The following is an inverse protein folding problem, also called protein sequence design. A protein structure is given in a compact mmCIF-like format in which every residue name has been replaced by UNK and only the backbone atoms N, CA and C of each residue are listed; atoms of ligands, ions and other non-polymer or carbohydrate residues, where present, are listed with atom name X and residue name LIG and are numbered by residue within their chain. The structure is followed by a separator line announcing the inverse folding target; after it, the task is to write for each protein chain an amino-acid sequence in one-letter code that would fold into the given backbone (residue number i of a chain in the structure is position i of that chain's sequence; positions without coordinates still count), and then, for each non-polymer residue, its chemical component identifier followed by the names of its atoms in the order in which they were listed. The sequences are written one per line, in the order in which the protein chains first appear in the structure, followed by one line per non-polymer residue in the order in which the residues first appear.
data_IF_610183899622
#
_entry.id   IF_610183899622
#
_cell.length_a   1.000
_cell.length_b   1.000
_cell.length_c   1.000
_cell.angle_alpha   90.00
_cell.angle_beta   90.00
_cell.angle_gamma   90.00
#
_symmetry.space_group_name_H-M   'P 1'
#
loop_
_entity.id
_entity.type
_entity.pdbx_description
1 polymer ?
#
# COMPACT_ATOMS: atom_id res chain seq x y z
N UNK A 1 -22.48 -25.69 49.25
CA UNK A 1 -21.33 -26.34 48.12
C UNK A 1 -20.83 -25.78 47.24
N UNK A 2 -20.93 -25.00 46.49
CA UNK A 2 -20.87 -24.74 44.90
C UNK A 2 -19.35 -24.71 44.12
N UNK A 3 -19.69 -25.02 43.04
CA UNK A 3 -19.05 -25.54 41.95
C UNK A 3 -17.85 -24.24 41.55
N UNK A 4 -16.64 -24.29 41.05
CA UNK A 4 -16.55 -23.29 39.91
C UNK A 4 -16.08 -23.41 38.61
N UNK A 5 -16.76 -22.62 38.38
CA UNK A 5 -16.95 -21.87 36.92
C UNK A 5 -15.48 -22.40 36.25
N UNK A 6 -15.33 -23.21 34.90
CA UNK A 6 -14.19 -23.06 34.05
C UNK A 6 -14.20 -21.34 33.06
N UNK A 7 -13.25 -20.81 33.47
CA UNK A 7 -12.93 -19.79 32.26
C UNK A 7 -12.76 -20.64 31.42
N UNK A 8 -12.73 -20.03 30.32
CA UNK A 8 -12.93 -20.77 28.84
C UNK A 8 -11.98 -19.49 28.42
N UNK A 9 -10.28 -20.41 27.44
CA UNK A 9 -9.23 -19.41 26.81
C UNK A 9 -10.03 -17.66 26.08
N UNK A 10 -9.70 -16.89 26.67
CA UNK A 10 -10.21 -15.66 25.60
C UNK A 10 -9.51 -15.80 24.06
N UNK A 11 -10.76 -15.71 23.13
CA UNK A 11 -10.51 -15.50 22.03
C UNK A 11 -11.47 -14.47 21.65
N UNK A 12 -11.06 -13.06 21.08
CA UNK A 12 -11.33 -12.18 20.31
C UNK A 12 -10.55 -10.97 20.26
N UNK A 13 -9.80 -11.10 21.41
CA UNK A 13 -8.77 -9.56 21.35
C UNK A 13 -7.32 -9.71 20.59
N UNK A 14 -6.74 -11.17 20.37
CA UNK A 14 -5.64 -11.22 20.36
C UNK A 14 -5.42 -10.93 18.24
N UNK A 15 -6.77 -10.88 17.37
CA UNK A 15 -6.52 -10.96 16.03
C UNK A 15 -6.83 -9.26 15.71
N UNK A 16 -6.65 -8.18 16.22
CA UNK A 16 -6.56 -7.43 16.28
C UNK A 16 -4.90 -6.51 16.17
N UNK A 17 -4.55 -7.63 16.92
CA UNK A 17 -2.57 -6.83 17.08
C UNK A 17 -1.98 -7.32 16.00
N UNK A 18 -2.34 -7.59 14.98
CA UNK A 18 -1.57 -8.24 14.12
C UNK A 18 -1.63 -7.23 12.62
N UNK A 19 -2.92 -6.53 12.72
CA UNK A 19 -3.09 -5.38 11.61
C UNK A 19 -2.64 -4.44 11.38
N UNK A 20 -1.66 -4.27 13.04
CA UNK A 20 -1.21 -3.10 12.89
C UNK A 20 0.41 -2.75 13.90
N UNK A 21 0.81 -4.13 13.59
CA UNK A 21 1.97 -4.99 14.60
C UNK A 21 3.88 -3.75 13.66
N UNK A 22 4.01 -2.82 14.17
CA UNK A 22 5.40 -2.42 13.57
C UNK A 22 6.05 -3.40 13.66
N UNK A 23 6.53 -4.48 12.46
CA UNK A 23 7.74 -5.44 12.63
C UNK A 23 8.83 -4.70 12.67
N UNK A 24 9.35 -5.09 14.56
CA UNK A 24 10.81 -4.41 14.56
C UNK A 24 11.74 -5.29 13.57
N UNK A 25 12.21 -4.75 12.93
CA UNK A 25 13.31 -4.75 11.84
C UNK A 25 14.24 -3.84 12.11
N UNK A 26 15.32 -4.02 12.34
CA UNK A 26 16.76 -3.55 12.87
C UNK A 26 17.00 -3.20 11.12
N UNK A 27 15.98 -1.81 10.72
CA UNK A 27 16.50 -1.45 9.52
C UNK A 27 17.96 -0.25 9.89
N UNK A 28 18.82 -1.07 9.37
CA UNK A 28 19.95 -0.19 8.83
C UNK A 28 19.35 0.09 7.72
N UNK A 29 20.27 1.56 7.30
CA UNK A 29 19.98 2.26 6.17
C UNK A 29 19.95 2.10 4.92
N UNK A 30 18.68 0.64 4.57
CA UNK A 30 18.26 0.59 3.13
C UNK A 30 17.61 2.01 3.06
N UNK A 31 18.11 2.56 2.51
CA UNK A 31 17.98 3.65 1.12
C UNK A 31 17.28 2.47 0.01
N UNK A 32 15.88 3.13 -0.39
CA UNK A 32 15.58 2.40 -1.43
C UNK A 32 16.02 2.99 -2.43
N UNK A 33 16.44 1.26 -2.87
CA UNK A 33 17.26 1.38 -4.61
C UNK A 33 16.64 2.37 -5.50
N UNK A 34 17.43 2.80 -5.71
CA UNK A 34 16.87 3.97 -7.57
C UNK A 34 16.12 3.34 -8.17
N UNK A 35 14.63 3.60 -8.65
CA UNK A 35 13.66 3.10 -9.37
C UNK A 35 14.52 3.42 -11.01
N UNK A 36 14.99 2.32 -11.93
CA UNK A 36 15.32 2.15 -13.19
C UNK A 36 14.16 1.53 -13.99
N UNK A 37 13.80 1.97 -15.23
CA UNK A 37 13.36 1.29 -16.42
C UNK A 37 13.09 -0.27 -16.07
N UNK A 38 14.56 -0.81 -15.45
CA UNK A 38 13.94 -2.39 -15.49
C UNK A 38 12.96 -2.46 -14.41
N UNK A 39 13.27 -1.94 -13.33
CA UNK A 39 12.74 -2.22 -12.16
C UNK A 39 11.04 -1.96 -12.51
N UNK A 40 10.65 -0.89 -13.30
CA UNK A 40 9.23 -0.69 -13.94
C UNK A 40 8.73 -1.59 -14.49
N UNK A 41 9.42 -2.05 -16.10
CA UNK A 41 8.74 -3.41 -16.44
C UNK A 41 9.03 -4.94 -15.47
N UNK A 42 9.06 -4.61 -14.61
CA UNK A 42 9.54 -6.42 -14.18
C UNK A 42 8.22 -5.53 -13.02
N UNK A 43 7.71 -4.65 -12.96
CA UNK A 43 6.44 -4.66 -11.69
C UNK A 43 5.31 -4.16 -12.62
N UNK A 44 5.28 -3.87 -14.53
CA UNK A 44 4.27 -4.19 -14.91
C UNK A 44 3.95 -6.02 -15.54
N UNK A 45 5.40 -6.59 -15.34
CA UNK A 45 4.82 -8.07 -15.45
C UNK A 45 4.33 -8.74 -14.37
N UNK A 46 4.72 -8.48 -12.70
CA UNK A 46 3.60 -8.70 -11.83
C UNK A 46 2.18 -8.50 -11.88
N UNK A 47 2.03 -6.81 -12.26
CA UNK A 47 0.48 -6.40 -12.21
C UNK A 47 -0.02 -7.49 -13.13
N UNK A 48 0.15 -7.93 -14.48
CA UNK A 48 -0.22 -8.62 -15.09
C UNK A 48 -0.79 -9.90 -15.11
N UNK A 49 0.38 -10.90 -14.39
CA UNK A 49 0.22 -11.72 -13.74
C UNK A 49 -1.35 -11.81 -12.99
N UNK A 50 -1.27 -10.44 -11.75
CA UNK A 50 -2.32 -10.70 -10.63
C UNK A 50 -3.86 -10.06 -11.75
N UNK A 51 -3.69 -9.70 -12.79
CA UNK A 51 -4.42 -9.37 -13.83
C UNK A 51 -4.99 -11.19 -14.26
N UNK A 52 -4.38 -11.57 -14.66
CA UNK A 52 -4.86 -13.00 -15.16
C UNK A 52 -5.32 -14.11 -14.09
N UNK A 53 -4.75 -13.81 -12.77
CA UNK A 53 -5.17 -14.36 -11.66
C UNK A 53 -6.49 -14.25 -11.32
N UNK A 54 -6.85 -12.99 -11.32
CA UNK A 54 -8.15 -12.22 -10.91
C UNK A 54 -9.29 -12.29 -11.83
N UNK A 55 -8.78 -12.69 -13.04
CA UNK A 55 -9.68 -12.97 -14.37
C UNK A 55 -9.98 -14.58 -14.03
N UNK A 56 -9.56 -15.60 -13.46
CA UNK A 56 -10.52 -16.27 -13.69
C UNK A 56 -11.63 -16.66 -13.07
N UNK A 57 -12.48 -17.21 -13.96
CA UNK A 57 -14.35 -16.81 -13.52
C UNK A 57 -14.95 -17.52 -12.50
N UNK A 58 -14.00 -18.34 -11.57
CA UNK A 58 -14.35 -19.44 -10.41
C UNK A 58 -14.67 -17.96 -9.42
N UNK A 59 -13.59 -17.10 -9.58
CA UNK A 59 -13.49 -15.84 -8.79
C UNK A 59 -15.02 -15.15 -8.59
N UNK A 60 -15.93 -15.17 -9.70
CA UNK A 60 -16.79 -14.15 -9.69
C UNK A 60 -16.76 -12.80 -9.01
N UNK A 61 -15.40 -12.19 -9.36
CA UNK A 61 -15.70 -10.87 -8.77
C UNK A 61 -16.28 -9.84 -9.36
N UNK A 62 -17.06 -9.13 -8.63
CA UNK A 62 -18.32 -8.51 -8.75
C UNK A 62 -17.18 -7.16 -9.06
N UNK A 63 -17.90 -6.68 -10.16
CA UNK A 63 -17.53 -4.87 -11.03
C UNK A 63 -18.09 -4.07 -9.77
N UNK A 64 -17.56 -3.75 -8.75
CA UNK A 64 -17.55 -2.68 -7.90
C UNK A 64 -16.33 -2.20 -7.43
N UNK A 65 -16.51 -0.58 -6.80
CA UNK A 65 -15.04 -0.35 -5.98
C UNK A 65 -14.81 -1.49 -4.66
N UNK A 66 -14.17 -2.30 -4.20
CA UNK A 66 -12.68 -1.57 -5.01
C UNK A 66 -12.25 -2.95 -6.32
N UNK A 67 -12.65 -2.65 -7.66
CA UNK A 67 -12.62 -3.36 -8.28
C UNK A 67 -10.85 -4.02 -8.87
N UNK A 68 -10.10 -4.83 -8.61
CA UNK A 68 -8.72 -5.01 -8.89
C UNK A 68 -8.47 -5.22 -10.36
N UNK A 69 -9.52 -5.83 -11.30
CA UNK A 69 -9.64 -5.86 -13.07
C UNK A 69 -9.26 -4.48 -13.43
N UNK A 70 -9.74 -3.28 -12.83
CA UNK A 70 -9.57 -2.01 -13.57
C UNK A 70 -8.67 -1.16 -12.71
N UNK A 71 -8.92 -1.79 -11.59
CA UNK A 71 -7.44 -0.55 -10.64
C UNK A 71 -5.74 -0.84 -11.31
N UNK A 72 -5.14 -2.41 -11.36
CA UNK A 72 -4.12 -2.30 -11.99
C UNK A 72 -4.06 -2.31 -13.26
N UNK A 73 -4.62 -1.77 -14.32
CA UNK A 73 -4.75 -1.22 -15.62
C UNK A 73 -4.89 0.26 -15.28
N UNK A 74 -5.56 1.03 -14.38
CA UNK A 74 -5.24 2.50 -14.43
C UNK A 74 -4.21 2.82 -13.74
N UNK A 75 -3.22 1.65 -12.62
CA UNK A 75 -2.43 2.19 -12.38
C UNK A 75 -1.24 1.56 -13.26
N UNK A 76 -1.04 1.04 -14.08
CA UNK A 76 -0.45 1.02 -15.17
C UNK A 76 0.06 2.14 -16.24
N UNK A 77 -1.56 2.44 -16.18
CA UNK A 77 -1.49 3.48 -17.06
C UNK A 77 -1.14 4.90 -17.00
N UNK A 78 -1.16 5.23 -15.42
CA UNK A 78 -0.86 5.91 -14.83
C UNK A 78 0.41 6.09 -14.74
N UNK A 79 1.38 4.76 -14.16
CA UNK A 79 2.56 4.86 -14.38
C UNK A 79 3.43 5.39 -15.71
N UNK A 80 2.51 5.08 -16.69
CA UNK A 80 2.60 5.40 -17.96
C UNK A 80 3.16 6.61 -18.65
N UNK A 81 2.11 7.39 -17.81
CA UNK A 81 2.01 9.07 -17.96
C UNK A 81 3.16 9.40 -17.25
N UNK A 82 3.71 9.14 -16.21
CA UNK A 82 4.61 9.82 -15.69
C UNK A 82 6.04 9.03 -16.10
N UNK A 83 6.13 8.28 -16.33
CA UNK A 83 7.73 7.68 -17.28
C UNK A 83 7.42 8.76 -18.77
N UNK A 84 6.50 9.29 -19.17
CA UNK A 84 6.67 10.42 -20.44
C UNK A 84 6.85 11.55 -20.07
N UNK A 85 6.35 11.90 -18.87
CA UNK A 85 6.95 13.20 -18.38
C UNK A 85 8.01 13.41 -18.06
N UNK A 86 8.84 12.05 -18.01
CA UNK A 86 9.93 12.45 -17.24
C UNK A 86 10.92 12.03 -18.25
N UNK A 87 10.50 11.64 -19.31
CA UNK A 87 11.44 11.31 -20.25
C UNK A 87 12.98 12.30 -20.83
N UNK A 88 13.60 11.46 -20.67
CA UNK A 88 15.04 11.92 -21.01
C UNK A 88 15.55 12.56 -19.35
N UNK A 89 14.54 12.59 -18.48
CA UNK A 89 14.74 12.84 -16.96
C UNK A 89 14.52 11.86 -16.13
N UNK A 90 14.76 10.25 -16.24
CA UNK A 90 14.79 8.96 -15.30
C UNK A 90 15.54 9.31 -14.16
N UNK A 91 16.93 9.90 -14.33
CA UNK A 91 17.47 10.10 -12.96
C UNK A 91 16.74 10.80 -11.50
N UNK A 92 16.19 12.32 -11.78
CA UNK A 92 15.77 12.70 -11.19
C UNK A 92 14.27 12.07 -10.60
N UNK A 93 13.17 10.91 -11.43
CA UNK A 93 12.15 10.87 -11.48
C UNK A 93 13.03 9.20 -10.18
N UNK A 94 13.99 8.45 -10.55
CA UNK A 94 14.52 7.60 -9.98
C UNK A 94 15.06 7.58 -8.59
N UNK A 95 15.42 9.18 -8.69
CA UNK A 95 16.16 9.35 -7.15
C UNK A 95 14.94 9.97 -6.30
N UNK A 96 13.64 9.92 -6.32
CA UNK A 96 12.68 11.12 -6.29
C UNK A 96 12.00 9.65 -4.75
N UNK A 97 11.84 10.02 -3.29
CA UNK A 97 12.20 9.93 -2.50
C UNK A 97 10.35 8.97 -2.45
N UNK A 98 9.65 9.55 -2.51
CA UNK A 98 8.35 9.25 -2.80
C UNK A 98 7.76 7.67 -3.83
N UNK A 99 8.64 8.17 -4.62
CA UNK A 99 7.98 7.34 -6.07
C UNK A 99 8.92 5.75 -5.62
N UNK A 100 10.35 5.76 -5.43
CA UNK A 100 10.98 4.95 -4.71
C UNK A 100 10.11 4.05 -3.94
N UNK A 101 9.87 4.51 -2.82
CA UNK A 101 8.67 4.21 -2.18
C UNK A 101 7.77 3.10 -2.74
N UNK A 102 6.80 4.41 -3.60
CA UNK A 102 5.90 3.69 -3.99
C UNK A 102 5.97 2.66 -5.01
N UNK A 103 7.09 2.48 -5.89
CA UNK A 103 7.41 0.85 -6.45
C UNK A 103 7.87 0.03 -5.75
N UNK A 104 8.69 0.15 -4.48
CA UNK A 104 8.91 -0.81 -3.82
C UNK A 104 7.70 -1.36 -3.24
N UNK A 105 6.75 -0.68 -3.09
CA UNK A 105 5.55 -0.70 -2.13
C UNK A 105 4.44 -1.78 -3.09
N UNK A 106 4.65 -0.82 -4.15
CA UNK A 106 3.48 -1.94 -5.60
C UNK A 106 3.73 -3.38 -6.14
N UNK A 107 5.45 -3.58 -6.03
CA UNK A 107 6.32 -4.59 -6.47
C UNK A 107 6.45 -5.59 -5.15
N UNK A 108 5.89 -5.25 -4.30
CA UNK A 108 5.33 -6.17 -2.61
C UNK A 108 4.25 -6.48 -2.42
N UNK A 109 3.25 -5.36 -2.66
CA UNK A 109 1.58 -5.79 -3.39
C UNK A 109 1.39 -7.20 -4.15
N UNK A 110 1.88 -7.04 -5.19
CA UNK A 110 1.92 -7.20 -6.32
C UNK A 110 2.36 -9.08 -5.70
N UNK A 111 3.53 -9.18 -5.77
CA UNK A 111 3.86 -10.21 -5.11
C UNK A 111 3.58 -10.73 -3.79
N UNK A 112 3.23 -10.55 -3.03
CA UNK A 112 2.17 -10.72 -1.87
C UNK A 112 0.38 -11.17 -2.75
N UNK A 113 -0.08 -10.20 -3.38
CA UNK A 113 -1.37 -10.87 -4.37
C UNK A 113 -0.73 -12.17 -4.75
N UNK A 114 0.63 -12.55 -5.62
CA UNK A 114 1.01 -13.84 -6.35
C UNK A 114 0.49 -14.65 -5.27
N UNK A 115 1.63 -14.54 -4.24
CA UNK A 115 1.56 -15.72 -3.37
C UNK A 115 0.13 -15.82 -2.18
N UNK A 116 -0.44 -14.97 -2.02
CA UNK A 116 -1.91 -15.44 -2.10
C UNK A 116 -2.77 -16.56 -2.51
N UNK A 117 -2.51 -16.05 -3.82
CA UNK A 117 -2.96 -17.06 -5.18
C UNK A 117 -2.64 -18.58 -4.77
N UNK A 118 -1.40 -18.27 -5.01
CA UNK A 118 -0.04 -19.88 -4.28
C UNK A 118 -0.63 -20.45 -3.39
N UNK A 119 -0.49 -20.12 -2.18
CA UNK A 119 -0.78 -20.72 -0.94
C UNK A 119 -2.86 -20.62 -0.89
N UNK A 120 -3.69 -19.91 -1.61
CA UNK A 120 -4.31 -19.97 -1.05
C UNK A 120 -5.70 -21.00 -2.14
N UNK A 121 -4.83 -21.81 -2.98
CA UNK A 121 -5.45 -22.24 -3.80
C UNK A 121 -6.82 -22.42 -3.97
N UNK A 122 -7.56 -23.74 -4.29
CA UNK A 122 -9.25 -23.79 -4.33
C UNK A 122 -9.91 -23.04 -3.35
N UNK A 123 -9.23 -22.70 -2.25
CA UNK A 123 -9.96 -21.61 -0.98
C UNK A 123 -10.14 -20.30 -1.51
N UNK A 124 -9.15 -19.76 -2.75
CA UNK A 124 -9.50 -18.73 -3.58
C UNK A 124 -10.79 -18.87 -4.10
N UNK A 125 -11.53 -19.59 -4.19
CA UNK A 125 -13.14 -19.74 -4.79
C UNK A 125 -14.03 -19.73 -4.10
N UNK A 126 -13.75 -19.74 -2.58
CA UNK A 126 -14.73 -19.79 -1.74
C UNK A 126 -15.16 -18.83 -1.08
N UNK A 127 -16.00 -17.49 -1.64
CA UNK A 127 -16.41 -15.82 -1.56
C UNK A 127 -15.77 -16.05 0.05
N UNK A 128 -16.74 -17.06 0.92
CA UNK A 128 -16.52 -16.38 2.66
C UNK A 128 -15.09 -17.05 3.28
N UNK A 129 -14.20 -17.77 2.24
CA UNK A 129 -12.79 -17.53 3.08
C UNK A 129 -11.62 -16.49 3.60
N UNK A 130 -11.06 -17.03 3.99
CA UNK A 130 -9.94 -16.05 4.48
C UNK A 130 -9.07 -16.01 3.30
N UNK A 131 -8.42 -16.58 2.46
CA UNK A 131 -7.76 -15.94 1.16
C UNK A 131 -8.67 -15.10 0.65
N UNK A 132 -9.48 -15.29 0.50
CA UNK A 132 -10.58 -14.27 -0.25
C UNK A 132 -10.99 -13.15 0.32
N UNK A 133 -11.36 -12.98 1.53
CA UNK A 133 -10.87 -11.73 2.46
C UNK A 133 -9.69 -11.51 1.90
N UNK A 134 -8.65 -11.70 2.26
CA UNK A 134 -6.96 -11.09 1.88
C UNK A 134 -7.17 -9.99 0.35
N UNK A 135 -7.83 -10.81 -0.39
CA UNK A 135 -7.70 -10.33 -1.58
C UNK A 135 -8.81 -9.21 -1.92
N UNK A 136 -10.01 -9.15 -1.28
CA UNK A 136 -10.74 -7.90 -1.17
C UNK A 136 -9.91 -7.09 0.06
N UNK A 137 -8.97 -7.03 0.67
CA UNK A 137 -8.17 -6.42 1.43
C UNK A 137 -6.99 -5.65 0.69
N UNK A 138 -6.31 -6.69 -0.26
CA UNK A 138 -5.40 -5.90 -1.12
C UNK A 138 -6.01 -5.40 -2.16
N UNK A 139 -7.12 -5.41 -2.28
CA UNK A 139 -7.80 -4.72 -3.47
C UNK A 139 -8.39 -3.54 -3.29
N UNK A 140 -8.28 -3.19 -2.03
CA UNK A 140 -8.64 -1.92 -1.35
C UNK A 140 -7.44 -0.98 -1.32
N UNK A 141 -6.15 -2.02 -0.76
CA UNK A 141 -4.78 -1.48 -0.57
C UNK A 141 -4.35 -0.64 -1.93
N UNK A 142 -4.58 -1.62 -3.04
CA UNK A 142 -4.42 -0.96 -4.15
C UNK A 142 -4.77 -0.02 -5.16
N UNK A 143 -6.58 0.41 -4.51
CA UNK A 143 -7.25 1.74 -4.71
C UNK A 143 -6.88 2.84 -3.81
N UNK A 144 -6.26 2.72 -2.70
CA UNK A 144 -5.82 3.60 -1.71
C UNK A 144 -4.00 3.84 -2.67
N UNK A 145 -3.69 3.18 -2.99
CA UNK A 145 -2.62 3.22 -3.57
C UNK A 145 -2.30 4.37 -5.16
N UNK A 146 -3.51 3.92 -5.92
CA UNK A 146 -3.68 4.57 -6.77
C UNK A 146 -4.13 5.70 -6.70
N UNK A 147 -4.87 6.06 -5.73
CA UNK A 147 -5.75 7.56 -5.27
C UNK A 147 -4.47 8.21 -5.11
N UNK A 148 -3.52 7.80 -3.76
CA UNK A 148 -2.25 8.41 -3.60
C UNK A 148 -1.66 8.78 -4.52
N UNK A 149 -1.06 7.83 -5.52
CA UNK A 149 -0.17 8.30 -7.01
C UNK A 149 -0.77 9.17 -7.52
N UNK A 150 -2.08 9.18 -8.01
CA UNK A 150 -2.58 10.28 -8.74
C UNK A 150 -2.85 11.80 -7.82
N UNK A 151 -2.87 11.80 -6.11
CA UNK A 151 -2.34 13.27 -5.65
C UNK A 151 -1.15 13.71 -5.52
N UNK A 152 -0.02 12.67 -5.92
CA UNK A 152 1.25 13.09 -5.52
C UNK A 152 1.57 13.60 -6.74
N UNK A 153 1.52 12.86 -8.30
CA UNK A 153 1.65 12.63 -9.55
C UNK A 153 0.19 13.34 -9.99
N UNK A 154 -0.14 14.37 -10.08
CA UNK A 154 -1.10 15.01 -10.81
C UNK A 154 -0.93 15.24 -12.29
N UNK A 155 -1.45 14.22 -13.22
CA UNK A 155 -1.12 14.36 -14.84
C UNK A 155 0.42 13.87 -15.08
N UNK A 156 0.76 13.15 -14.48
CA UNK A 156 2.08 12.23 -14.29
C UNK A 156 3.25 13.46 -13.96
N UNK A 157 3.34 14.48 -13.30
CA UNK A 157 4.18 15.30 -12.64
C UNK A 157 4.43 15.08 -11.31
N UNK A 158 5.40 15.17 -10.35
CA UNK A 158 5.56 15.21 -9.10
C UNK A 158 5.07 16.92 -8.55
N UNK A 159 4.02 16.18 -7.51
CA UNK A 159 3.79 17.65 -6.78
C UNK A 159 3.54 17.31 -5.75
N UNK A 160 4.06 16.57 -5.11
CA UNK A 160 4.29 16.18 -3.61
C UNK A 160 4.60 16.86 -2.41
N UNK A 161 5.33 17.90 -2.73
CA UNK A 161 6.35 19.57 -1.77
C UNK A 161 5.60 20.09 -2.11
N UNK A 162 3.97 20.22 -2.95
CA UNK A 162 2.98 21.34 -2.92
C UNK A 162 1.97 20.36 -2.92
N UNK A 163 2.03 19.50 -2.23
CA UNK A 163 0.22 18.59 -1.68
C UNK A 163 -0.33 19.96 -0.39
N UNK A 164 -1.52 20.06 -1.06
CA UNK A 164 -2.62 20.51 -0.34
C UNK A 164 -3.38 20.11 0.83
N UNK A 165 -2.90 19.80 1.85
CA UNK A 165 -3.67 18.94 3.11
C UNK A 165 -4.91 20.14 3.31
N UNK A 166 -5.89 19.02 3.40
CA UNK A 166 -7.45 20.03 3.43
C UNK A 166 -7.87 20.63 4.88
N UNK A 167 -7.19 20.19 5.69
CA UNK A 167 -7.95 20.94 6.89
C UNK A 167 -6.47 21.70 7.90
N UNK A 168 -6.71 22.69 7.74
CA UNK A 168 -5.73 24.20 7.84
C UNK A 168 -4.94 23.44 9.04
N UNK A 169 -4.97 22.81 10.31
CA UNK A 169 -4.43 23.12 11.49
C UNK A 169 -3.58 21.55 11.53
N UNK A 170 -4.00 20.41 10.12
CA UNK A 170 -3.57 19.01 9.98
C UNK A 170 -2.27 20.00 8.90
N UNK A 171 -2.48 21.10 7.86
CA UNK A 171 -1.54 21.22 7.05
C UNK A 171 -0.31 21.97 7.98
N UNK A 172 -0.71 22.73 8.86
CA UNK A 172 0.04 23.16 9.97
C UNK A 172 0.91 22.15 10.95
N UNK A 173 0.26 21.59 10.96
CA UNK A 173 1.05 20.11 11.77
C UNK A 173 2.42 19.75 10.80
N UNK A 174 1.55 19.31 9.73
CA UNK A 174 2.74 18.48 8.81
C UNK A 174 4.06 19.25 8.35
N UNK A 175 3.60 21.02 8.46
CA UNK A 175 4.57 21.81 7.57
C UNK A 175 5.64 22.26 8.97
N UNK A 176 5.36 22.13 10.40
CA UNK A 176 6.04 22.57 11.81
C UNK A 176 6.94 21.09 11.62
N UNK A 177 6.32 19.83 11.37
CA UNK A 177 6.87 18.57 11.59
C UNK A 177 8.06 18.12 10.63
N UNK A 178 7.56 18.31 9.32
CA UNK A 178 8.45 17.67 8.58
C UNK A 178 8.43 18.29 6.92
N UNK A 179 8.35 19.85 7.00
CA UNK A 179 8.45 20.60 6.09
C UNK A 179 7.50 20.83 4.87
N UNK A 180 8.51 20.14 3.91
CA UNK A 180 7.69 19.70 2.23
C UNK A 180 7.55 18.30 1.69
N UNK A 181 7.90 17.31 2.76
CA UNK A 181 8.16 16.40 2.83
C UNK A 181 6.91 15.56 2.12
N UNK A 182 7.25 14.75 1.53
CA UNK A 182 5.77 14.01 0.63
C UNK A 182 5.24 12.86 1.29
N UNK A 183 6.79 12.04 2.10
CA UNK A 183 6.70 11.09 3.04
C UNK A 183 7.51 10.68 4.00
N UNK A 184 6.98 10.13 5.11
CA UNK A 184 7.50 9.99 5.88
C UNK A 184 7.96 8.57 6.50
N UNK A 185 8.94 8.12 7.41
CA UNK A 185 8.81 7.04 8.04
C UNK A 185 7.84 7.13 8.97
N UNK A 186 7.11 5.80 9.38
CA UNK A 186 6.14 5.38 10.59
C UNK A 186 7.11 6.26 12.16
N UNK A 187 7.32 5.72 11.99
CA UNK A 187 8.57 5.93 13.34
C UNK A 187 8.72 7.55 13.49
N UNK A 188 9.18 8.49 12.74
CA UNK A 188 9.04 9.87 12.71
C UNK A 188 7.60 10.45 12.69
N UNK A 189 6.76 9.97 12.06
CA UNK A 189 5.54 10.28 12.11
C UNK A 189 4.56 10.17 13.43
N UNK A 190 4.75 9.26 14.08
CA UNK A 190 4.44 8.73 15.46
C UNK A 190 5.06 9.73 16.39
N UNK A 191 6.14 9.94 16.43
CA UNK A 191 6.90 10.49 17.36
C UNK A 191 6.40 11.99 17.34
N UNK A 192 6.50 12.68 15.80
CA UNK A 192 6.15 13.92 16.26
C UNK A 192 4.61 14.00 16.07
N UNK A 193 3.54 12.93 16.09
CA UNK A 193 2.17 13.45 16.49
C UNK A 193 2.00 13.40 18.07
N UNK A 194 3.22 12.25 18.36
CA UNK A 194 2.68 12.52 19.52
C UNK A 194 2.87 13.20 20.40
N UNK A 195 3.70 14.56 20.07
CA UNK A 195 4.18 16.05 21.14
C UNK A 195 2.90 16.80 20.94
N UNK A 196 1.89 16.16 19.96
CA UNK A 196 0.50 17.67 19.95
C UNK A 196 -0.73 16.67 20.08
N UNK A 197 -0.60 15.08 19.92
CA UNK A 197 -1.90 14.38 20.20
C UNK A 197 -1.22 12.86 20.86
N UNK A 198 -1.07 13.09 22.89
CA UNK A 198 -0.77 11.78 23.34
C UNK A 198 -1.21 10.57 22.85
N UNK A 199 -0.45 9.93 22.38
CA UNK A 199 -0.61 8.68 22.19
C UNK A 199 -0.64 7.74 22.93
N UNK A 200 -1.66 6.97 23.98
CA UNK A 200 -1.60 5.69 24.93
C UNK A 200 -1.25 4.50 24.19
N UNK A 201 -0.68 3.78 25.10
CA UNK A 201 0.10 2.44 24.68
C UNK A 201 -0.93 1.18 25.16
#
# INVERSE_FOLDING_TARGET
MAAPLKKGPGGLIGLMKDAFQPHHHHLGPHQPCTVDKKMVEKCWKLMDKVVRLCQNPKLALKNSPPYILDLLPDTYQHLRTILSCYEGKMETLGENEYFRVFMENLMKKTKQTISLFKEGKERMYEENSQPRRNLTKLSLIFSHMLAELKGIFPNGLFQGDTFRITKADAAEFWRRAFEEKTIVPWKTFRQALHEVHPISS
#
